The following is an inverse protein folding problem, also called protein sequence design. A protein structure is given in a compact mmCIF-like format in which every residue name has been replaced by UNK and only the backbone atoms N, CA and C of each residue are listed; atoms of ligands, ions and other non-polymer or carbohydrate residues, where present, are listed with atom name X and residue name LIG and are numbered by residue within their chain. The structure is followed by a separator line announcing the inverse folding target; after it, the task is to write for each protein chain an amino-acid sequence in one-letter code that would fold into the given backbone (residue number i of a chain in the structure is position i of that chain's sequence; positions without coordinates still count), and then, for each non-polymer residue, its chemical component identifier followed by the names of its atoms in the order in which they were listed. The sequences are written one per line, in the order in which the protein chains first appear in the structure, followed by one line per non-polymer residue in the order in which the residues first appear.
data_IF_910054960462
#
_entry.id   IF_910054960462
#
_cell.length_a   1.000
_cell.length_b   1.000
_cell.length_c   1.000
_cell.angle_alpha   90.00
_cell.angle_beta   90.00
_cell.angle_gamma   90.00
#
_symmetry.space_group_name_H-M   'P 1'
#
loop_
_entity.id
_entity.type
_entity.pdbx_description
1 polymer ?
#
# COMPACT_ATOMS: atom_id res chain seq x y z
N UNK A 1 3.10 -30.37 -5.38
CA UNK A 1 2.70 -29.31 -6.47
C UNK A 1 2.25 -28.12 -6.14
N UNK A 2 3.09 -27.10 -6.36
CA UNK A 2 2.97 -25.53 -6.56
C UNK A 2 2.10 -25.40 -7.71
N UNK A 3 0.74 -25.16 -7.73
CA UNK A 3 -0.18 -24.46 -9.17
C UNK A 3 0.30 -24.12 -9.82
N UNK A 4 0.41 -24.03 -11.03
CA UNK A 4 1.24 -23.72 -12.28
C UNK A 4 0.79 -22.46 -12.65
N UNK A 5 -0.84 -21.84 -11.93
CA UNK A 5 -1.38 -20.42 -12.75
C UNK A 5 -0.44 -19.51 -11.56
N UNK A 6 0.28 -19.50 -10.80
CA UNK A 6 0.56 -18.27 -10.71
C UNK A 6 -0.34 -17.82 -9.00
N UNK A 7 -1.09 -18.74 -8.55
CA UNK A 7 -2.11 -18.66 -7.83
C UNK A 7 -1.84 -17.93 -6.09
N UNK A 8 -2.96 -16.97 -5.98
CA UNK A 8 -2.96 -16.38 -5.05
C UNK A 8 -3.19 -16.71 -3.36
N UNK A 9 -2.27 -17.05 -2.75
CA UNK A 9 -2.69 -18.58 -1.51
C UNK A 9 -2.83 -17.52 -0.26
N UNK A 10 -3.58 -17.30 0.63
CA UNK A 10 -3.46 -16.82 1.91
C UNK A 10 -4.25 -17.47 3.03
N UNK A 11 -3.97 -17.78 4.29
CA UNK A 11 -3.95 -18.51 5.24
C UNK A 11 -3.81 -17.50 6.11
N UNK A 12 -4.90 -17.19 6.93
CA UNK A 12 -5.31 -16.63 8.04
C UNK A 12 -5.14 -17.42 9.44
N UNK A 13 -4.36 -17.40 10.62
CA UNK A 13 -4.48 -17.62 11.94
C UNK A 13 -4.87 -16.48 12.86
N UNK A 14 -6.76 -17.51 13.26
CA UNK A 14 -7.20 -16.22 14.56
C UNK A 14 -7.18 -17.09 15.44
N UNK A 15 -7.27 -16.12 16.98
CA UNK A 15 -7.36 -17.11 17.98
C UNK A 15 -8.20 -15.45 18.86
N UNK A 16 -8.85 -16.17 19.23
CA UNK A 16 -9.42 -14.88 20.38
C UNK A 16 -10.38 -13.86 19.78
N UNK A 17 -11.33 -13.86 18.33
CA UNK A 17 -11.23 -13.55 17.83
C UNK A 17 -10.58 -12.50 17.13
N UNK A 18 -9.34 -12.40 17.19
CA UNK A 18 -7.99 -11.71 16.81
C UNK A 18 -6.76 -12.31 15.49
N UNK A 19 -6.74 -11.29 14.79
CA UNK A 19 -5.63 -12.51 13.54
C UNK A 19 -4.35 -12.29 14.45
N UNK A 20 -3.74 -13.30 14.40
CA UNK A 20 -2.45 -13.50 15.00
C UNK A 20 -1.48 -13.67 14.22
N UNK A 21 -1.60 -14.16 12.93
CA UNK A 21 -0.59 -14.31 11.60
C UNK A 21 -1.38 -14.24 10.54
N UNK A 22 -0.39 -14.07 9.59
CA UNK A 22 -1.18 -15.07 7.94
C UNK A 22 -0.07 -15.06 6.79
N UNK A 23 -0.36 -16.29 6.52
CA UNK A 23 0.94 -16.09 5.17
C UNK A 23 0.11 -16.23 3.78
N UNK A 24 1.05 -15.25 2.88
CA UNK A 24 1.01 -14.58 1.15
C UNK A 24 1.67 -15.33 -0.02
N UNK A 25 1.43 -16.17 -0.45
CA UNK A 25 1.98 -16.93 -1.51
C UNK A 25 0.85 -16.33 -2.85
N UNK A 26 2.61 -15.90 -3.44
CA UNK A 26 2.00 -15.08 -4.66
C UNK A 26 1.28 -13.34 -4.73
N UNK A 27 0.63 -12.98 -4.92
CA UNK A 27 0.20 -11.88 -4.30
C UNK A 27 -0.04 -11.38 -2.63
N UNK A 28 1.13 -10.23 -2.77
CA UNK A 28 1.42 -9.86 -1.50
C UNK A 28 0.88 -8.03 -0.97
N UNK A 29 0.09 -7.70 -2.33
CA UNK A 29 -0.27 -6.50 -2.06
C UNK A 29 -1.15 -5.97 -0.55
N UNK A 30 -2.12 -6.96 -0.21
CA UNK A 30 -2.82 -7.19 1.74
C UNK A 30 -1.28 -7.17 2.13
N UNK A 31 -0.14 -7.58 2.25
CA UNK A 31 0.46 -8.14 3.51
C UNK A 31 0.56 -6.89 4.40
N UNK A 32 0.85 -5.81 4.47
CA UNK A 32 0.80 -4.47 5.10
C UNK A 32 -0.51 -4.34 5.99
N UNK A 33 -1.85 -4.65 5.29
CA UNK A 33 -2.92 -4.43 5.98
C UNK A 33 -3.05 -5.83 6.66
N UNK A 34 -3.12 -6.75 6.66
CA UNK A 34 -3.06 -7.71 7.59
C UNK A 34 -1.99 -7.45 8.89
N UNK A 35 -0.92 -6.92 8.19
CA UNK A 35 0.15 -7.21 9.63
C UNK A 35 -0.43 -5.83 10.58
N UNK A 36 -0.79 -4.85 9.54
CA UNK A 36 -1.18 -3.73 10.81
C UNK A 36 -2.53 -4.32 11.67
N UNK A 37 -3.31 -5.25 11.00
CA UNK A 37 -4.25 -5.33 11.64
C UNK A 37 -4.25 -6.59 13.03
N UNK A 38 -2.94 -7.38 12.70
CA UNK A 38 -1.98 -8.48 13.69
C UNK A 38 -1.36 -7.04 14.98
N UNK A 39 -0.73 -6.13 14.23
CA UNK A 39 -0.26 -5.09 15.54
C UNK A 39 -1.13 -4.60 16.09
N UNK A 40 -2.45 -3.92 15.80
CA UNK A 40 -3.24 -3.00 16.54
C UNK A 40 -4.66 -4.76 17.39
N UNK A 41 -4.12 -5.65 17.01
CA UNK A 41 -4.86 -7.17 17.77
C UNK A 41 -6.31 -6.71 17.43
N UNK A 42 -6.89 -6.18 16.45
CA UNK A 42 -8.14 -5.71 15.63
C UNK A 42 -9.12 -7.15 15.74
N UNK A 43 -10.52 -7.14 16.25
CA UNK A 43 -11.15 -8.23 16.58
C UNK A 43 -11.67 -8.26 15.05
N UNK A 44 -12.24 -9.21 14.42
CA UNK A 44 -12.21 -10.03 13.35
C UNK A 44 -13.77 -10.23 13.01
N UNK A 45 -14.56 -9.96 13.86
CA UNK A 45 -16.28 -9.65 13.89
C UNK A 45 -17.02 -9.04 12.74
N UNK A 46 -16.34 -7.79 12.39
CA UNK A 46 -16.74 -7.03 11.53
C UNK A 46 -15.62 -7.34 10.13
N UNK A 47 -14.71 -7.65 10.16
CA UNK A 47 -13.91 -7.89 8.91
C UNK A 47 -13.97 -9.25 8.10
N UNK A 48 -14.21 -10.17 9.16
CA UNK A 48 -13.84 -11.73 8.05
C UNK A 48 -14.39 -11.82 6.95
N UNK A 49 -15.74 -11.38 6.60
CA UNK A 49 -16.06 -11.14 5.22
C UNK A 49 -15.25 -10.75 4.19
N UNK A 50 -14.42 -9.62 4.56
CA UNK A 50 -13.67 -8.77 3.55
C UNK A 50 -12.21 -9.31 3.61
N UNK A 51 -11.75 -9.74 4.77
CA UNK A 51 -10.70 -10.55 4.96
C UNK A 51 -10.44 -11.71 3.76
N UNK A 52 -11.70 -12.64 3.55
CA UNK A 52 -11.47 -13.69 3.04
C UNK A 52 -11.87 -13.25 1.51
N UNK A 53 -11.97 -12.24 1.12
CA UNK A 53 -12.15 -11.54 -0.22
C UNK A 53 -10.93 -11.10 -0.37
N UNK A 54 -10.53 -11.32 -1.66
CA UNK A 54 -9.17 -10.52 -2.04
C UNK A 54 -9.18 -8.66 -2.27
N UNK A 55 -9.13 -8.05 -1.95
CA UNK A 55 -9.40 -6.91 -1.83
C UNK A 55 -8.47 -6.13 -3.46
N UNK A 56 -9.30 -6.58 -4.44
CA UNK A 56 -9.16 -6.57 -6.32
C UNK A 56 -9.54 -4.80 -6.37
N UNK A 57 -8.30 -4.24 -5.81
CA UNK A 57 -8.41 -2.79 -6.26
C UNK A 57 -6.71 -2.41 -5.63
N UNK A 58 -5.72 -2.90 -6.16
CA UNK A 58 -4.24 -2.68 -6.28
C UNK A 58 -4.19 -1.67 -7.51
N UNK A 59 -4.76 0.19 -7.30
CA UNK A 59 -4.43 0.87 -8.23
C UNK A 59 -2.97 0.47 -9.19
N UNK A 60 -3.15 0.12 -10.10
CA UNK A 60 -2.04 0.03 -11.39
C UNK A 60 -0.93 1.10 -11.15
N UNK A 61 0.08 0.50 -10.98
CA UNK A 61 1.58 1.19 -10.88
C UNK A 61 1.21 1.89 -12.33
N UNK A 62 1.92 3.65 -12.19
CA UNK A 62 1.46 4.20 -13.17
C UNK A 62 2.87 5.08 -13.28
N UNK A 63 4.03 4.54 -14.42
CA UNK A 63 5.31 5.06 -14.30
C UNK A 63 6.44 4.26 -13.31
N UNK A 64 7.50 4.85 -13.05
CA UNK A 64 8.35 4.16 -12.20
C UNK A 64 7.76 4.04 -10.58
N UNK A 65 8.36 2.99 -10.21
CA UNK A 65 7.52 2.54 -8.67
C UNK A 65 8.43 3.57 -7.47
N UNK A 66 7.60 3.81 -7.08
CA UNK A 66 8.23 4.39 -5.52
C UNK A 66 7.68 3.61 -4.36
N UNK A 67 6.66 3.19 -4.19
CA UNK A 67 6.22 2.23 -3.18
C UNK A 67 6.12 0.71 -3.94
N UNK A 68 6.79 -0.02 -3.33
CA UNK A 68 6.61 -1.68 -3.73
C UNK A 68 5.17 -2.14 -2.51
N UNK A 69 4.98 -1.74 -1.21
CA UNK A 69 4.56 -2.23 -0.21
C UNK A 69 3.00 -2.01 -0.78
N UNK A 70 2.34 -0.66 -1.19
CA UNK A 70 1.51 -0.22 -1.96
C UNK A 70 0.70 -0.21 -3.54
N UNK A 71 1.90 -0.72 -4.47
CA UNK A 71 2.07 -0.50 -5.98
C UNK A 71 2.01 0.93 -5.96
N UNK A 72 2.40 1.82 -5.42
CA UNK A 72 2.52 2.95 -5.74
C UNK A 72 3.58 3.79 -7.30
N UNK A 73 3.17 3.78 -7.85
CA UNK A 73 4.45 4.64 -8.83
C UNK A 73 4.50 6.62 -8.97
N UNK A 74 5.53 6.71 -9.52
CA UNK A 74 5.59 8.09 -9.36
C UNK A 74 4.44 9.01 -10.13
N UNK A 75 3.75 8.05 -11.29
CA UNK A 75 2.56 9.40 -12.02
C UNK A 75 1.35 8.72 -11.56
N UNK A 76 1.30 8.21 -10.35
CA UNK A 76 -0.05 7.92 -9.13
C UNK A 76 -0.19 8.90 -8.22
N UNK A 77 1.89 9.75 -7.99
CA UNK A 77 1.97 10.44 -7.15
C UNK A 77 1.58 11.75 -7.63
N UNK A 78 1.95 11.92 -9.04
CA UNK A 78 1.74 13.14 -9.73
C UNK A 78 -0.11 13.03 -10.02
N UNK A 79 -1.06 12.00 -10.25
CA UNK A 79 -2.26 12.00 -10.10
C UNK A 79 -2.94 12.44 -8.65
N UNK A 80 -2.46 12.32 -7.57
CA UNK A 80 -2.64 12.62 -6.30
C UNK A 80 -2.47 14.26 -6.27
N UNK A 81 -0.69 14.78 -6.70
CA UNK A 81 -0.75 16.23 -6.28
C UNK A 81 -1.87 16.98 -7.60
N UNK A 82 -1.97 16.52 -8.44
CA UNK A 82 -3.11 17.19 -9.21
C UNK A 82 -3.63 17.36 -8.92
N UNK A 83 -5.03 16.56 -7.86
CA UNK A 83 -6.11 16.75 -7.34
C UNK A 83 -6.17 17.27 -5.75
N UNK A 84 -5.00 17.86 -6.05
CA UNK A 84 -4.88 18.91 -4.25
C UNK A 84 -4.12 18.40 -3.35
N UNK A 85 -3.29 17.41 -3.39
CA UNK A 85 -2.43 16.57 -2.81
C UNK A 85 -0.82 17.42 -2.38
N UNK A 86 -0.68 18.59 -1.87
CA UNK A 86 0.19 18.80 -1.65
C UNK A 86 1.03 18.93 -0.50
N UNK A 87 0.26 17.79 0.73
CA UNK A 87 0.97 17.61 1.98
C UNK A 87 1.45 16.24 1.92
N UNK A 88 2.51 15.96 2.44
CA UNK A 88 2.88 14.38 2.50
C UNK A 88 1.64 13.48 3.69
N UNK A 89 0.88 14.42 4.27
CA UNK A 89 -0.43 13.76 4.98
C UNK A 89 -1.04 13.42 3.59
N UNK A 90 -1.54 14.38 3.10
CA UNK A 90 -2.69 14.07 2.30
C UNK A 90 -2.46 13.00 1.18
N UNK A 91 -0.88 12.91 0.59
CA UNK A 91 -0.39 12.35 -0.11
C UNK A 91 -0.34 10.96 0.17
N UNK A 92 0.25 10.42 1.22
CA UNK A 92 0.10 9.33 1.72
C UNK A 92 -1.54 9.09 2.05
N UNK A 93 -2.36 9.17 2.58
CA UNK A 93 -3.74 9.42 2.28
C UNK A 93 -4.10 8.67 1.24
N UNK A 94 -4.29 9.93 0.15
CA UNK A 94 -4.88 9.22 -1.48
C UNK A 94 -3.89 8.05 -1.89
N UNK A 95 -2.87 8.38 -1.99
CA UNK A 95 -2.01 6.51 -2.40
C UNK A 95 -1.56 5.70 -2.06
N UNK A 96 -1.81 5.98 -0.90
CA UNK A 96 -1.46 5.31 0.60
C UNK A 96 0.12 4.82 0.72
N UNK A 97 0.68 5.46 -0.21
CA UNK A 97 2.55 5.35 -0.33
C UNK A 97 3.04 5.77 0.88
N UNK A 98 3.96 4.73 2.04
CA UNK A 98 4.24 5.06 3.20
C UNK A 98 4.04 4.94 4.12
N UNK A 99 2.67 4.18 3.95
CA UNK A 99 1.94 3.62 5.21
C UNK A 99 2.37 1.88 5.59
N UNK A 100 2.99 1.33 4.88
CA UNK A 100 3.92 0.09 4.70
C UNK A 100 4.76 0.25 5.57
N UNK A 101 5.97 -0.45 4.58
CA UNK A 101 6.85 -0.26 5.41
C UNK A 101 7.90 0.80 5.96
N UNK A 102 7.01 1.96 4.99
CA UNK A 102 7.88 3.37 5.21
C UNK A 102 9.28 3.65 4.74
N UNK A 103 9.73 2.64 4.18
CA UNK A 103 11.08 3.39 3.06
C UNK A 103 11.12 3.85 1.93
N UNK A 104 9.68 4.02 1.20
CA UNK A 104 9.04 5.33 0.31
C UNK A 104 9.05 6.67 0.98
N UNK A 105 9.27 7.03 2.46
CA UNK A 105 8.78 8.20 2.63
C UNK A 105 9.97 9.29 2.31
N UNK A 106 11.13 8.73 2.66
CA UNK A 106 12.40 9.91 2.12
C UNK A 106 11.37 10.17 0.58
N UNK A 107 11.44 9.31 -0.18
CA UNK A 107 11.32 9.42 -1.65
C UNK A 107 9.92 10.36 -2.22
N UNK A 108 9.10 10.49 -1.15
CA UNK A 108 7.64 11.16 -0.94
C UNK A 108 8.20 12.24 -0.94
N UNK A 109 8.96 12.78 0.15
CA UNK A 109 9.27 14.16 1.16
C UNK A 109 10.44 14.57 -0.90
N UNK A 110 10.94 14.18 -0.88
CA UNK A 110 11.57 14.26 -2.47
C UNK A 110 10.80 15.02 -3.57
N UNK A 111 9.65 14.07 -3.77
CA UNK A 111 8.73 14.82 -4.59
C UNK A 111 7.74 15.58 -3.86
N UNK A 112 7.56 16.04 -3.15
CA UNK A 112 6.71 17.07 -2.95
C UNK A 112 7.30 17.99 -2.80
N UNK A 113 8.99 18.40 -2.62
CA UNK A 113 10.07 19.30 -2.55
C UNK A 113 10.36 19.21 -4.69
N UNK A 114 10.18 18.37 -4.69
CA UNK A 114 10.45 19.14 -6.38
C UNK A 114 9.21 19.39 -7.40
N UNK A 115 7.99 19.08 -6.73
CA UNK A 115 6.78 20.13 -7.12
C UNK A 115 6.43 21.49 -6.48
N UNK A 116 6.77 21.63 -6.00
CA UNK A 116 6.42 22.75 -4.35
C UNK A 116 7.69 23.89 -5.10
N UNK A 117 8.47 23.52 -4.84
CA UNK A 117 9.62 24.58 -5.53
C UNK A 117 9.31 25.06 -6.64
N UNK A 118 9.27 26.06 -7.36
CA UNK A 118 9.68 26.54 -8.39
C UNK A 118 10.92 26.47 -9.45
N UNK A 119 9.91 25.41 -10.40
CA UNK A 119 11.25 25.14 -11.54
C UNK A 119 12.07 26.10 -11.39
N UNK A 120 13.40 26.54 -10.88
CA UNK A 120 14.74 27.29 -11.43
C UNK A 120 15.39 26.42 -11.67
N UNK A 121 15.11 26.55 -13.43
CA UNK A 121 16.11 25.91 -14.57
C UNK A 121 16.80 24.72 -14.08
N UNK A 122 16.95 23.74 -14.93
CA UNK A 122 18.18 23.64 -15.21
C UNK A 122 18.19 23.57 -17.08
N UNK A 123 19.13 24.34 -17.36
CA UNK A 123 19.07 24.61 -18.94
C UNK A 123 20.39 23.93 -19.37
#
# INVERSE_FOLDING_TARGET
MLDEDGGVYKKCFVRDDKLIGAIFVGDKTEFFHYKQLIEEGAELAHLRKTLLRSAASAKPVKGKLVCSCNNVGEGNLDDAFNKGCQNQASLMQETQAGTGCGSCKPALSQFLKSKLLPMAKQQ
#
